data_IF_001350666765
#
_entry.id   IF_001350666765
#
_cell.length_a   1.000
_cell.length_b   1.000
_cell.length_c   1.000
_cell.angle_alpha   90.00
_cell.angle_beta   90.00
_cell.angle_gamma   90.00
#
_symmetry.space_group_name_H-M   'P 1'
#
loop_
_entity.id
_entity.type
_entity.pdbx_description
1 polymer ?
#
# COMPACT_ATOMS: atom_id res chain seq x y z
N UNK A 1 -22.11 -13.99 -0.35
CA UNK A 1 -21.33 -13.16 -0.35
C UNK A 1 -20.18 -12.50 -1.03
N UNK A 2 -19.78 -11.21 -0.94
CA UNK A 2 -19.35 -10.42 -1.88
C UNK A 2 -17.80 -10.33 -1.44
N UNK A 3 -17.42 -10.49 -3.17
CA UNK A 3 -16.06 -10.38 -3.36
C UNK A 3 -15.27 -9.43 -2.82
N UNK A 4 -14.87 -8.78 -1.86
CA UNK A 4 -13.43 -7.49 -1.57
C UNK A 4 -12.38 -7.68 -1.67
N UNK A 5 -12.06 -6.75 -2.14
CA UNK A 5 -10.46 -6.86 -2.44
C UNK A 5 -9.81 -5.81 -1.27
N UNK A 6 -8.68 -6.36 -0.42
CA UNK A 6 -8.06 -6.24 0.50
C UNK A 6 -6.34 -5.40 -0.13
N UNK A 7 -6.19 -4.45 0.72
CA UNK A 7 -5.13 -4.42 0.25
C UNK A 7 -3.78 -5.09 0.83
N UNK A 8 -2.23 -5.18 -0.08
CA UNK A 8 -1.19 -5.85 0.53
C UNK A 8 -0.47 -4.85 1.18
N UNK A 9 0.12 -4.67 2.22
CA UNK A 9 0.34 -3.56 2.62
C UNK A 9 2.08 -3.75 2.68
N UNK A 10 3.12 -3.29 2.26
CA UNK A 10 4.19 -3.01 2.05
C UNK A 10 5.31 -3.20 3.68
N UNK A 11 5.69 -4.57 3.79
CA UNK A 11 6.89 -4.14 5.30
C UNK A 11 8.05 -3.33 4.42
N UNK A 12 9.12 -2.93 4.97
CA UNK A 12 10.28 -2.53 4.28
C UNK A 12 11.60 -2.33 5.19
N UNK A 13 12.33 -3.20 4.21
CA UNK A 13 13.87 -3.44 5.23
C UNK A 13 15.03 -2.50 4.49
N UNK A 14 15.93 -2.90 5.08
CA UNK A 14 16.88 -1.54 4.68
C UNK A 14 17.26 -0.17 4.89
N UNK A 15 16.41 0.36 5.21
CA UNK A 15 16.77 1.79 5.47
C UNK A 15 17.47 2.14 6.69
N UNK A 16 17.43 0.98 8.01
CA UNK A 16 18.03 1.75 9.02
C UNK A 16 17.98 2.53 10.13
N UNK A 17 18.67 3.75 10.13
CA UNK A 17 17.94 4.88 10.85
C UNK A 17 17.69 5.82 10.31
N UNK A 18 17.49 5.82 9.03
CA UNK A 18 16.51 6.89 8.47
C UNK A 18 14.99 7.15 8.22
N UNK A 19 14.32 8.50 8.80
CA UNK A 19 13.29 8.57 8.84
C UNK A 19 12.07 8.36 7.95
N UNK A 20 11.66 7.46 7.66
CA UNK A 20 11.36 6.89 6.13
C UNK A 20 10.15 8.01 5.70
N UNK A 21 9.21 8.55 6.67
CA UNK A 21 8.25 10.04 6.13
C UNK A 21 8.71 11.20 6.23
N UNK A 22 9.96 11.18 6.55
CA UNK A 22 10.46 12.52 6.58
C UNK A 22 10.80 12.61 4.63
N UNK A 23 11.80 11.66 4.38
CA UNK A 23 12.35 11.21 3.37
C UNK A 23 11.07 10.77 2.04
N UNK A 24 10.05 9.90 2.41
CA UNK A 24 9.25 10.31 1.66
C UNK A 24 8.14 11.86 1.43
N UNK A 25 8.17 12.59 2.43
CA UNK A 25 7.42 13.61 2.48
C UNK A 25 8.47 14.91 1.48
N UNK A 26 9.53 14.65 1.92
CA UNK A 26 10.67 15.29 1.05
C UNK A 26 10.98 15.27 -0.42
N UNK A 27 9.83 14.34 -0.59
CA UNK A 27 10.27 13.89 -2.50
C UNK A 27 9.18 14.96 -3.22
N UNK A 28 9.75 15.38 -4.39
CA UNK A 28 9.40 16.05 -4.91
C UNK A 28 7.54 15.64 -5.96
N UNK A 29 6.76 15.97 -5.80
CA UNK A 29 5.25 15.46 -5.63
C UNK A 29 4.58 14.73 -3.87
N UNK A 30 5.63 15.00 -3.51
CA UNK A 30 4.90 14.29 -2.14
C UNK A 30 5.11 14.93 -1.08
N UNK A 31 3.72 14.99 -0.20
CA UNK A 31 3.83 15.62 1.12
C UNK A 31 3.14 14.96 2.04
N UNK A 32 3.74 15.36 3.24
CA UNK A 32 2.91 15.25 4.47
C UNK A 32 1.88 15.37 5.05
N UNK A 33 0.19 14.70 4.71
CA UNK A 33 -1.46 15.54 4.98
C UNK A 33 -1.66 15.10 6.31
N UNK A 34 -1.03 14.30 7.10
CA UNK A 34 -1.45 14.07 8.62
C UNK A 34 -1.15 12.68 9.59
N UNK A 35 -1.64 12.46 10.56
CA UNK A 35 -0.96 11.14 11.05
C UNK A 35 -2.44 10.60 11.19
N UNK A 36 -1.98 8.99 11.72
CA UNK A 36 -2.96 8.42 12.72
C UNK A 36 -2.24 8.02 13.81
N UNK A 37 -3.03 7.56 14.97
CA UNK A 37 -2.34 7.09 16.25
C UNK A 37 -2.17 5.50 15.91
N UNK A 38 -1.79 4.88 17.00
CA UNK A 38 -1.57 3.36 17.30
C UNK A 38 -2.65 2.95 17.34
N UNK A 39 -4.17 3.60 17.93
CA UNK A 39 -4.83 2.79 18.08
C UNK A 39 -5.34 2.78 16.86
N UNK A 40 -5.68 3.76 15.86
CA UNK A 40 -6.21 4.01 14.74
C UNK A 40 -5.45 3.22 13.77
N UNK A 41 -4.62 2.92 13.67
CA UNK A 41 -3.43 1.95 13.30
C UNK A 41 -4.09 0.06 13.37
N UNK A 42 -3.98 -0.05 14.57
CA UNK A 42 -4.56 -1.55 15.19
C UNK A 42 -5.77 -1.85 14.55
N UNK A 43 -6.86 -0.64 14.86
CA UNK A 43 -8.41 -1.54 14.27
C UNK A 43 -8.71 -0.69 13.31
N UNK A 44 -7.52 -0.85 12.01
CA UNK A 44 -7.67 -0.27 10.55
C UNK A 44 -8.46 1.18 10.16
N UNK A 45 -8.65 1.79 11.55
CA UNK A 45 -9.89 3.26 10.95
C UNK A 45 -8.75 3.85 10.32
N UNK A 46 -7.21 4.00 10.33
CA UNK A 46 -6.31 4.49 9.65
C UNK A 46 -6.55 4.11 8.13
N UNK A 47 -7.46 3.49 7.73
CA UNK A 47 -7.42 3.09 5.85
C UNK A 47 -8.75 4.56 5.49
N UNK A 48 -9.77 4.93 6.16
CA UNK A 48 -10.39 5.90 6.24
C UNK A 48 -9.65 7.53 5.88
N UNK A 49 -8.74 7.73 7.05
CA UNK A 49 -8.12 8.48 6.90
C UNK A 49 -7.16 8.87 5.71
N UNK A 50 -6.25 7.61 5.12
CA UNK A 50 -5.96 7.47 3.95
C UNK A 50 -6.54 7.55 2.99
N UNK A 51 -7.67 7.37 2.66
CA UNK A 51 -9.11 7.28 1.36
C UNK A 51 -8.88 8.84 1.36
N UNK A 52 -9.42 9.15 2.76
CA UNK A 52 -9.83 10.42 2.48
C UNK A 52 -9.06 11.84 2.19
N UNK A 53 -7.54 11.59 2.57
CA UNK A 53 -6.63 12.37 2.81
C UNK A 53 -6.00 12.00 0.75
N UNK A 54 -6.00 11.07 0.49
CA UNK A 54 -5.77 10.56 -1.14
C UNK A 54 -4.06 9.83 -0.65
N UNK A 55 -3.79 9.56 0.62
CA UNK A 55 -2.41 9.30 1.24
C UNK A 55 -2.23 7.88 1.49
N UNK A 56 -0.88 7.31 1.37
CA UNK A 56 -0.46 5.69 2.03
C UNK A 56 0.13 6.50 3.38
N UNK A 57 0.03 5.06 4.34
CA UNK A 57 0.30 5.59 5.81
C UNK A 57 1.69 4.73 5.88
N UNK A 58 2.89 5.99 6.59
CA UNK A 58 3.93 4.59 7.07
C UNK A 58 3.90 5.04 8.81
N UNK A 59 4.14 3.29 9.22
CA UNK A 59 4.06 2.90 10.64
C UNK A 59 5.59 2.86 10.63
N UNK A 60 5.61 3.68 12.16
CA UNK A 60 6.86 3.57 12.90
C UNK A 60 6.69 2.78 14.22
N UNK A 61 7.63 2.31 14.93
CA UNK A 61 7.86 1.45 15.98
C UNK A 61 7.08 1.97 17.04
N UNK A 62 6.82 3.41 17.19
CA UNK A 62 5.59 3.47 18.48
C UNK A 62 4.04 2.89 17.86
N UNK A 63 4.00 2.56 16.71
CA UNK A 63 2.50 1.76 16.52
C UNK A 63 2.23 3.26 15.82
N UNK A 64 1.86 4.56 15.76
CA UNK A 64 1.35 5.67 15.05
C UNK A 64 1.65 5.73 13.89
N UNK A 65 1.04 6.27 12.58
CA UNK A 65 1.52 6.41 10.92
C UNK A 65 1.90 7.79 10.89
N UNK A 66 2.46 8.00 9.88
CA UNK A 66 2.31 9.51 9.51
C UNK A 66 1.31 9.16 7.97
N UNK A 67 1.10 10.22 7.47
CA UNK A 67 -0.10 9.84 6.29
C UNK A 67 1.10 10.82 5.32
N UNK A 68 1.17 10.06 4.05
CA UNK A 68 1.91 11.02 2.90
C UNK A 68 1.66 10.58 1.61
N UNK A 69 0.71 11.97 1.07
CA UNK A 69 0.38 12.08 -0.04
C UNK A 69 1.31 11.93 -1.43
N UNK A 70 1.35 10.91 -2.63
CA UNK A 70 1.99 10.99 -3.66
C UNK A 70 1.17 11.56 -4.66
N UNK A 71 1.75 12.83 -5.25
CA UNK A 71 0.96 12.85 -6.09
C UNK A 71 0.82 12.60 -7.56
N UNK A 72 -0.15 11.89 -8.23
CA UNK A 72 -0.65 11.31 -9.25
C UNK A 72 0.19 12.10 -10.66
N UNK A 73 0.03 13.49 -10.45
CA UNK A 73 1.13 14.13 -11.68
C UNK A 73 2.43 13.93 -11.90
N UNK A 74 2.93 13.83 -10.39
CA UNK A 74 4.62 13.95 -10.09
C UNK A 74 5.12 12.29 -10.64
N UNK A 75 3.82 11.51 -10.75
CA UNK A 75 4.55 10.23 -11.14
C UNK A 75 3.50 9.52 -12.46
N UNK A 76 3.41 10.06 -13.36
CA UNK A 76 3.27 10.13 -14.66
C UNK A 76 3.86 8.87 -15.69
N UNK A 77 3.26 8.32 -15.99
CA UNK A 77 3.19 6.71 -17.05
C UNK A 77 3.69 5.75 -15.92
N UNK A 78 3.13 6.02 -14.82
CA UNK A 78 2.85 4.71 -13.94
C UNK A 78 1.15 4.43 -13.44
N UNK A 79 1.06 3.32 -13.59
CA UNK A 79 -0.57 2.85 -12.58
C UNK A 79 -1.04 3.79 -11.70
N UNK A 80 -2.55 4.04 -12.14
CA UNK A 80 -2.61 4.81 -10.68
C UNK A 80 -3.27 4.34 -9.56
N UNK A 81 -1.96 3.49 -8.90
CA UNK A 81 -2.14 2.75 -8.12
C UNK A 81 -1.50 3.50 -6.73
N UNK A 82 -1.67 2.73 -5.57
CA UNK A 82 -0.76 3.70 -4.32
C UNK A 82 0.77 2.35 -4.80
N UNK A 83 0.42 1.03 -4.48
CA UNK A 83 2.02 0.69 -5.01
C UNK A 83 2.89 0.69 -6.07
N UNK A 84 2.42 1.22 -7.25
CA UNK A 84 3.18 1.58 -8.36
C UNK A 84 4.09 3.07 -8.09
N UNK A 85 2.84 4.04 -7.36
CA UNK A 85 4.03 5.46 -6.77
C UNK A 85 4.72 5.28 -5.70
N UNK A 86 4.43 4.57 -4.70
CA UNK A 86 5.26 4.38 -3.94
C UNK A 86 6.52 3.29 -4.30
N UNK A 87 6.43 2.10 -4.72
CA UNK A 87 7.81 1.71 -5.55
C UNK A 87 8.31 2.72 -6.24
N UNK A 88 8.03 3.61 -6.94
CA UNK A 88 8.52 4.21 -7.45
C UNK A 88 9.72 5.52 -6.20
N UNK A 89 8.68 6.56 -5.46
CA UNK A 89 9.33 6.59 -4.33
C UNK A 89 10.04 6.04 -3.64
N UNK A 90 9.90 4.67 -2.88
CA UNK A 90 11.07 3.95 -2.18
C UNK A 90 12.23 4.13 -3.23
N UNK A 91 12.46 4.42 -4.52
CA UNK A 91 13.56 3.21 -5.27
C UNK A 91 14.07 5.23 -5.54
N UNK A 92 13.71 6.08 -5.34
CA UNK A 92 14.07 7.04 -5.51
C UNK A 92 14.73 7.80 -4.30
N UNK A 93 14.13 7.12 -2.85
CA UNK A 93 15.08 7.23 -1.18
C UNK A 93 16.50 6.36 -1.91
N UNK A 94 16.14 4.96 -2.16
CA UNK A 94 17.58 4.14 -2.22
C UNK A 94 17.09 2.67 -2.32
N UNK A 95 18.20 1.95 -1.95
CA UNK A 95 18.27 0.55 -1.74
C UNK A 95 17.70 0.19 -1.26
N UNK A 96 16.57 -1.20 -0.81
CA UNK A 96 15.79 -1.66 -0.24
C UNK A 96 15.42 -2.80 -0.28
N UNK A 97 14.47 -3.22 0.61
CA UNK A 97 13.94 -4.56 0.24
C UNK A 97 12.47 -4.65 0.97
N UNK A 98 11.48 -5.10 -0.15
CA UNK A 98 10.08 -5.61 0.31
C UNK A 98 9.58 -6.90 1.18
N UNK A 99 8.93 -6.76 1.70
CA UNK A 99 8.11 -8.22 2.00
C UNK A 99 6.08 -7.41 2.56
N UNK A 100 5.71 -8.45 2.53
CA UNK A 100 4.33 -7.90 2.27
C UNK A 100 3.06 -8.74 3.25
N UNK A 101 2.31 -7.86 4.09
CA UNK A 101 1.42 -8.20 4.69
C UNK A 101 0.58 -7.73 4.72
N UNK A 102 -0.60 -8.53 5.18
CA UNK A 102 -2.14 -8.50 5.25
C UNK A 102 -2.96 -8.34 6.63
N UNK A 103 -3.70 -6.90 6.60
CA UNK A 103 -4.18 -6.36 7.90
C UNK A 103 -3.25 -5.08 8.52
N UNK A 104 -3.81 -4.02 9.18
CA UNK A 104 -2.61 -3.32 9.45
C UNK A 104 -2.35 -3.36 10.57
N UNK A 105 -2.82 -4.16 11.68
CA UNK A 105 -2.82 -4.46 12.95
C UNK A 105 -1.43 -5.31 12.96
N UNK A 106 -1.05 -6.34 11.93
CA UNK A 106 -0.27 -7.36 11.79
C UNK A 106 1.23 -6.55 10.65
N UNK A 107 0.88 -5.33 10.17
CA UNK A 107 1.99 -4.61 9.60
C UNK A 107 2.39 -3.87 10.76
N UNK A 108 1.68 -3.58 11.74
CA UNK A 108 2.25 -3.10 12.57
C UNK A 108 2.80 -3.34 13.51
N UNK A 109 2.64 -4.53 14.05
CA UNK A 109 3.43 -5.55 14.86
C UNK A 109 4.32 -5.79 14.22
N UNK A 110 4.94 -6.35 13.10
CA UNK A 110 6.12 -6.59 12.83
C UNK A 110 7.24 -5.63 12.68
N UNK A 111 6.51 -3.90 12.54
CA UNK A 111 7.43 -2.86 12.80
C UNK A 111 7.71 -2.69 14.33
N UNK A 112 6.74 -3.08 15.00
CA UNK A 112 6.90 -3.03 16.71
C UNK A 112 8.39 -3.98 16.92
N UNK A 113 7.82 -5.36 17.10
CA UNK A 113 8.59 -6.48 17.14
C UNK A 113 10.11 -6.36 16.62
N UNK A 114 10.56 -5.45 15.38
CA UNK A 114 11.50 -4.99 14.78
C UNK A 114 11.65 -6.51 13.47
N UNK A 115 10.53 -7.01 13.11
CA UNK A 115 10.96 -7.43 12.05
C UNK A 115 10.88 -7.01 10.76
N UNK A 116 10.62 -5.86 10.74
CA UNK A 116 10.63 -4.61 9.56
C UNK A 116 11.15 -3.45 9.96
N UNK A 117 11.99 -2.51 9.40
CA UNK A 117 11.97 -1.16 10.06
C UNK A 117 11.06 -0.18 10.09
N UNK A 118 10.07 -0.33 9.12
CA UNK A 118 8.61 0.61 8.49
C UNK A 118 7.91 -0.83 7.66
N UNK A 119 6.60 -0.27 8.01
CA UNK A 119 5.60 -0.61 7.36
C UNK A 119 4.71 0.50 6.56
N UNK A 120 4.73 0.01 5.63
CA UNK A 120 3.92 1.08 4.49
C UNK A 120 2.63 0.66 4.05
N UNK A 121 1.23 1.45 4.57
CA UNK A 121 0.35 1.04 4.33
C UNK A 121 -0.09 1.34 3.22
N UNK A 122 -0.69 0.58 2.42
CA UNK A 122 -1.64 0.96 1.31
C UNK A 122 -3.03 1.27 1.15
N UNK A 123 -3.83 2.08 0.14
CA UNK A 123 -5.36 1.90 -0.34
C UNK A 123 -5.56 0.96 -0.52
N UNK A 124 -6.86 0.26 -0.67
CA UNK A 124 -7.31 -1.14 -1.37
C UNK A 124 -7.34 -0.61 -2.70
N UNK A 125 -7.22 -1.35 -4.10
CA UNK A 125 -7.42 -0.85 -5.35
C UNK A 125 -9.04 -1.02 -5.38
N UNK A 126 -9.49 -0.03 -6.54
CA UNK A 126 -10.83 -0.05 -6.72
C UNK A 126 -11.16 -1.01 -8.10
N UNK A 127 -12.85 -1.48 -8.16
CA UNK A 127 -12.92 -2.16 -9.26
C UNK A 127 -12.71 -1.60 -10.28
N UNK A 128 -12.79 -0.10 -10.49
CA UNK A 128 -12.63 0.60 -11.67
C UNK A 128 -11.10 0.93 -11.83
N UNK A 129 -10.22 0.77 -11.16
CA UNK A 129 -8.72 0.99 -11.44
C UNK A 129 -8.16 -0.59 -12.00
N UNK A 130 -8.62 -2.13 -11.23
CA UNK A 130 -8.72 -3.10 -11.96
C UNK A 130 -9.25 -3.07 -13.34
N UNK A 131 -10.34 -2.44 -13.83
CA UNK A 131 -11.01 -2.36 -14.92
C UNK A 131 -10.51 -1.79 -16.50
N UNK A 132 -9.70 -0.66 -15.70
CA UNK A 132 -8.92 0.52 -16.38
C UNK A 132 -7.65 -0.17 -16.89
N UNK A 133 -6.92 -1.11 -15.97
CA UNK A 133 -5.59 -1.70 -15.75
C UNK A 133 -6.17 -3.28 -16.99
N UNK A 134 -7.31 -3.89 -16.87
CA UNK A 134 -7.26 -4.70 -17.84
C UNK A 134 -7.73 -4.42 -19.22
N UNK A 135 -8.75 -3.20 -19.21
CA UNK A 135 -8.61 -3.02 -20.57
C UNK A 135 -7.33 -2.55 -21.29
N UNK A 136 -6.46 -1.44 -20.93
CA UNK A 136 -4.79 -1.40 -21.22
C UNK A 136 -4.53 -2.42 -21.68
N UNK A 137 -4.47 -3.70 -21.64
CA UNK A 137 -3.59 -4.46 -21.66
C UNK A 137 -2.04 -4.69 -20.66
N UNK A 138 -1.73 -3.63 -19.66
CA UNK A 138 -1.01 -3.61 -18.39
C UNK A 138 -0.77 -4.66 -17.82
N UNK A 139 0.22 -5.22 -17.13
CA UNK A 139 0.12 -5.71 -15.65
C UNK A 139 0.23 -5.22 -14.75
N UNK A 140 -0.63 -5.16 -13.79
CA UNK A 140 -1.07 -4.59 -12.80
C UNK A 140 0.73 -5.13 -11.82
N UNK A 141 1.40 -4.15 -10.98
CA UNK A 141 2.60 -4.32 -9.95
C UNK A 141 2.21 -5.92 -9.06
N UNK A 142 3.28 -6.38 -8.64
CA UNK A 142 3.14 -7.77 -8.04
C UNK A 142 2.80 -7.10 -7.08
N UNK A 143 1.33 -8.09 -6.46
CA UNK A 143 1.08 -7.88 -5.33
C UNK A 143 0.12 -6.82 -5.19
N UNK A 144 -0.28 -6.30 -6.34
CA UNK A 144 -1.70 -5.28 -5.78
C UNK A 144 -3.11 -5.57 -5.72
N UNK A 145 -3.14 -6.70 -5.57
CA UNK A 145 -4.87 -7.11 -5.16
C UNK A 145 -4.47 -8.60 -4.44
N UNK A 146 -5.68 -8.48 -3.27
CA UNK A 146 -6.23 -9.41 -3.04
C UNK A 146 -7.44 -9.89 -2.85
N UNK A 147 -7.92 -11.12 -3.66
CA UNK A 147 -9.41 -11.14 -3.20
C UNK A 147 -9.83 -11.75 -2.04
N UNK A 148 -10.92 -11.57 -1.65
CA UNK A 148 -11.23 -12.52 -0.38
C UNK A 148 -12.95 -12.56 -0.33
N UNK A 149 -13.49 -13.66 -0.28
CA UNK A 149 -12.42 -15.00 -0.28
C UNK A 149 -12.35 -15.59 -1.49
N UNK A 150 -11.02 -16.35 -1.21
CA UNK A 150 -10.40 -16.58 -2.96
C UNK A 150 -11.32 -17.55 -3.42
N UNK A 151 -11.48 -16.91 -4.96
CA UNK A 151 -12.07 -17.71 -5.75
C UNK A 151 -11.85 -19.04 -5.79
N UNK A 152 -12.83 -20.31 -5.45
CA UNK A 152 -12.46 -21.46 -5.47
C UNK A 152 -11.82 -21.91 -7.38
N UNK A 153 -11.16 -22.84 -7.68
CA UNK A 153 -10.64 -23.60 -8.69
C UNK A 153 -11.99 -24.08 -9.31
N UNK A 154 -12.32 -23.95 -10.63
CA UNK A 154 -13.33 -24.98 -11.20
C UNK A 154 -14.58 -24.10 -10.68
N UNK A 155 -14.91 -22.81 -10.18
CA UNK A 155 -16.47 -22.61 -10.72
C UNK A 155 -16.62 -22.50 -11.88
N UNK A 156 -16.01 -21.77 -13.04
CA UNK A 156 -16.35 -21.79 -14.19
C UNK A 156 -16.00 -22.91 -15.38
N UNK A 157 -17.13 -23.34 -15.69
CA UNK A 157 -16.53 -24.45 -17.13
C UNK A 157 -17.12 -23.84 -18.14
N UNK A 158 -16.22 -24.02 -19.24
CA UNK A 158 -17.05 -23.04 -20.76
C UNK A 158 -16.98 -24.88 -21.28
N UNK A 159 -18.18 -25.50 -21.49
CA UNK A 159 -18.63 -26.03 -22.87
C UNK A 159 -17.46 -25.66 -23.57
N UNK A 160 -16.62 -27.19 -23.97
CA UNK A 160 -15.65 -26.98 -25.25
C UNK A 160 -16.86 -27.43 -26.39
N UNK A 161 -17.60 -26.74 -27.02
CA UNK A 161 -18.44 -27.57 -28.76
C UNK A 161 -17.32 -27.36 -29.91
#
# INVERSE_FOLDING_TARGET
EQLTVRPIHRLVHGFGDLDLPEALGSLDGSSVVGTASADEVADGRVLLAMRDAGAVAVVGRDGSAVLVALDPASYEGLDDLDSARLAEALRRIGPHELTYQHGTDRAQAAVADGTSDWAVLIRPVTVAAIEANAHSGDRMPPKSTFFYPKPRTGIVFRPLG
#
